data_IF_647557320425
#
_entry.id   IF_647557320425
#
_cell.length_a   1.000
_cell.length_b   1.000
_cell.length_c   1.000
_cell.angle_alpha   90.00
_cell.angle_beta   90.00
_cell.angle_gamma   90.00
#
_symmetry.space_group_name_H-M   'P 1'
#
loop_
_entity.id
_entity.type
_entity.pdbx_description
1 polymer ?
#
# COMPACT_ATOMS: atom_id res chain seq x y z
N UNK A 1 7.38 10.57 -9.79
CA UNK A 1 8.56 11.31 -8.93
C UNK A 1 8.33 10.92 -7.70
N UNK A 2 8.74 11.03 -6.75
CA UNK A 2 8.13 10.93 -5.39
C UNK A 2 7.08 12.07 -4.93
N UNK A 3 6.89 13.31 -5.32
CA UNK A 3 5.69 13.96 -6.00
C UNK A 3 4.80 13.33 -6.26
N UNK A 4 4.48 12.62 -7.23
CA UNK A 4 3.30 12.02 -8.17
C UNK A 4 3.39 10.38 -7.16
N UNK A 5 3.83 10.25 -6.32
CA UNK A 5 3.26 8.44 -5.89
C UNK A 5 3.28 8.51 -4.04
N UNK A 6 3.36 10.41 -3.73
CA UNK A 6 3.49 10.47 -2.57
C UNK A 6 1.95 9.95 -1.72
N UNK A 7 0.90 10.50 -2.68
CA UNK A 7 -0.33 10.49 -2.41
C UNK A 7 -0.91 8.73 -1.89
N UNK A 8 -0.01 8.06 -2.35
CA UNK A 8 -0.26 6.25 -2.31
C UNK A 8 -0.31 5.87 -1.18
N UNK A 9 0.92 6.81 -0.32
CA UNK A 9 1.22 6.63 0.71
C UNK A 9 0.72 6.45 2.35
N UNK A 10 -0.26 7.35 2.29
CA UNK A 10 -1.35 7.04 3.14
C UNK A 10 -2.14 5.98 3.54
N UNK A 11 -2.46 5.14 2.42
CA UNK A 11 -2.85 3.85 2.03
C UNK A 11 -2.35 2.57 2.81
N UNK A 12 -1.21 2.87 2.87
CA UNK A 12 0.03 2.18 3.83
C UNK A 12 -0.39 1.91 4.69
N UNK A 13 -1.12 2.78 5.78
CA UNK A 13 -1.19 2.64 7.45
C UNK A 13 -2.69 2.60 7.30
N UNK A 14 -3.86 2.31 6.46
CA UNK A 14 -5.26 2.26 6.42
C UNK A 14 -5.15 0.96 6.77
N UNK A 15 -6.45 0.72 8.30
CA UNK A 15 -6.71 -0.21 9.08
C UNK A 15 -8.30 -0.33 8.64
N UNK A 16 -8.97 -1.68 9.42
CA UNK A 16 -10.28 -1.85 9.45
C UNK A 16 -10.54 -2.70 10.56
N UNK A 17 -11.84 -3.49 10.67
CA UNK A 17 -12.34 -3.93 11.60
C UNK A 17 -11.90 -5.49 12.04
N UNK A 18 -10.50 -6.02 10.99
CA UNK A 18 -10.14 -7.18 11.11
C UNK A 18 -8.65 -6.96 11.62
N UNK A 19 -7.86 -5.65 11.13
CA UNK A 19 -6.54 -5.04 11.95
C UNK A 19 -7.42 -5.04 13.69
N UNK A 20 -8.13 -4.43 14.21
CA UNK A 20 -8.68 -3.85 15.23
C UNK A 20 -8.77 -5.10 15.93
N UNK A 21 -9.32 -6.05 15.26
CA UNK A 21 -9.76 -7.68 16.28
C UNK A 21 -8.11 -8.09 16.20
N UNK A 22 -7.49 -8.04 15.51
CA UNK A 22 -6.27 -9.34 15.48
C UNK A 22 -5.24 -8.26 16.16
N UNK A 23 -4.92 -7.00 16.30
CA UNK A 23 -4.08 -6.45 17.20
C UNK A 23 -4.64 -6.11 18.54
N UNK A 24 -6.06 -6.44 19.23
CA UNK A 24 -6.04 -6.98 20.62
C UNK A 24 -5.91 -8.42 20.64
N UNK A 25 -6.09 -9.26 19.75
CA UNK A 25 -5.59 -10.74 20.03
C UNK A 25 -3.83 -11.00 19.82
N UNK A 26 -3.15 -9.62 19.54
CA UNK A 26 -1.34 -9.58 19.92
C UNK A 26 -1.16 -10.30 18.63
N UNK A 27 -1.58 -10.29 17.66
CA UNK A 27 -1.32 -11.32 16.24
C UNK A 27 -1.23 -10.03 15.29
N UNK A 28 -1.53 -9.03 14.71
CA UNK A 28 -1.64 -7.94 13.86
C UNK A 28 -0.82 -6.77 15.21
N UNK A 29 -0.13 -6.17 13.88
CA UNK A 29 0.06 -4.39 14.84
C UNK A 29 -0.21 -3.07 14.58
N UNK A 30 -0.24 -2.49 15.30
CA UNK A 30 -0.96 -0.98 15.09
C UNK A 30 -0.20 -0.44 14.17
N UNK A 31 -0.81 0.02 12.98
CA UNK A 31 0.05 1.12 11.71
C UNK A 31 0.07 2.37 12.08
N UNK A 32 -0.46 2.80 13.16
CA UNK A 32 -0.26 3.91 13.54
C UNK A 32 1.16 4.12 14.02
N UNK A 33 1.48 3.36 15.04
CA UNK A 33 2.63 3.44 15.79
C UNK A 33 3.69 2.90 14.43
N UNK A 34 3.69 2.21 13.72
CA UNK A 34 4.69 1.66 12.42
C UNK A 34 4.54 3.07 11.48
N UNK A 35 3.78 3.99 11.68
CA UNK A 35 4.07 5.54 10.71
C UNK A 35 4.52 6.50 11.42
N UNK A 36 4.44 6.05 12.45
CA UNK A 36 5.62 7.55 13.36
C UNK A 36 7.06 6.74 13.18
N UNK A 37 7.60 5.54 12.70
CA UNK A 37 8.84 5.16 12.52
C UNK A 37 9.08 5.27 11.11
N UNK A 38 8.06 5.30 10.32
CA UNK A 38 7.98 5.34 8.81
C UNK A 38 8.37 6.80 8.40
N UNK A 39 7.77 7.79 9.18
CA UNK A 39 7.93 8.89 9.22
C UNK A 39 9.07 9.09 9.34
N UNK A 40 9.89 8.77 10.59
CA UNK A 40 10.93 9.41 10.74
C UNK A 40 11.74 9.28 9.96
N UNK A 41 12.09 7.48 9.55
CA UNK A 41 13.21 7.15 8.73
C UNK A 41 12.68 7.83 7.36
N UNK A 42 11.59 8.01 6.74
CA UNK A 42 11.53 8.94 5.23
C UNK A 42 12.10 10.10 5.76
N UNK A 43 11.81 11.05 6.73
CA UNK A 43 12.38 12.41 6.89
C UNK A 43 13.70 12.09 6.60
N UNK A 44 14.29 11.36 7.12
CA UNK A 44 16.12 11.14 7.60
C UNK A 44 16.19 10.88 6.25
N UNK A 45 16.04 10.17 5.38
CA UNK A 45 16.35 9.47 3.95
C UNK A 45 16.19 11.07 3.01
N UNK A 46 15.03 11.85 2.83
CA UNK A 46 15.10 12.77 2.24
C UNK A 46 16.27 14.03 2.57
N UNK A 47 16.05 14.31 3.95
CA UNK A 47 17.14 15.09 4.12
C UNK A 47 18.55 15.12 3.61
N UNK A 48 19.06 13.55 3.68
CA UNK A 48 20.16 12.74 3.41
C UNK A 48 20.16 13.32 1.83
N UNK A 49 19.54 12.40 0.57
CA UNK A 49 19.30 12.82 -0.38
C UNK A 49 19.05 14.30 -1.04
N UNK A 50 18.87 15.39 0.21
CA UNK A 50 19.15 16.72 -0.48
C UNK A 50 17.45 16.96 -0.81
N UNK A 51 16.73 16.51 -0.69
CA UNK A 51 15.06 16.42 -1.21
C UNK A 51 13.95 17.04 -0.21
N UNK A 52 12.79 17.75 -0.84
CA UNK A 52 12.02 18.09 -0.07
C UNK A 52 11.09 16.93 -0.07
N UNK A 53 10.31 16.86 1.26
CA UNK A 53 8.94 16.03 1.58
C UNK A 53 7.92 16.96 0.98
N UNK A 54 7.12 15.88 0.07
CA UNK A 54 5.95 16.66 -0.69
C UNK A 54 4.95 16.63 0.82
N UNK A 55 4.16 17.34 0.58
CA UNK A 55 2.96 17.68 1.73
C UNK A 55 2.14 16.94 1.64
N UNK A 56 1.55 16.61 2.98
CA UNK A 56 0.63 15.76 3.15
C UNK A 56 -0.51 16.12 2.49
N UNK A 57 -1.17 16.07 1.32
CA UNK A 57 -2.53 16.58 0.82
C UNK A 57 -3.61 15.22 0.52
N UNK A 58 -4.18 15.30 -0.33
CA UNK A 58 -4.98 14.16 -0.58
C UNK A 58 -3.91 13.33 -1.03
N UNK A 59 -5.01 12.21 0.06
CA UNK A 59 -4.18 10.44 0.06
C UNK A 59 -5.37 9.61 -0.61
N UNK A 60 -4.58 8.84 -1.52
CA UNK A 60 -5.35 7.96 -2.13
C UNK A 60 -5.59 6.77 -0.64
N UNK A 61 -7.18 5.80 -1.65
CA UNK A 61 -7.08 5.34 -0.14
C UNK A 61 -8.23 4.00 -1.09
N UNK A 62 -8.17 2.68 -1.01
CA UNK A 62 -9.16 1.54 -1.36
C UNK A 62 -8.59 0.08 -1.24
N UNK A 63 -7.27 -0.05 -1.22
CA UNK A 63 -6.46 -1.04 -1.25
C UNK A 63 -7.38 -2.43 -0.79
N UNK A 64 -7.97 -1.83 0.73
CA UNK A 64 -8.61 -2.95 1.93
C UNK A 64 -9.99 -3.34 1.11
N UNK A 65 -10.38 -2.39 0.30
CA UNK A 65 -11.94 -2.68 -0.56
C UNK A 65 -11.86 -3.26 -1.69
N UNK A 66 -10.84 -3.78 -2.09
CA UNK A 66 -10.62 -3.89 -4.15
C UNK A 66 -10.81 -3.02 -5.01
N UNK A 67 -10.72 -1.75 -3.88
CA UNK A 67 -10.89 -0.36 -5.11
C UNK A 67 -9.16 -0.33 -5.27
N UNK A 68 -8.81 -0.56 -6.59
CA UNK A 68 -7.43 -0.14 -7.25
C UNK A 68 -7.61 0.76 -8.95
N UNK A 69 -6.23 1.15 -8.71
CA UNK A 69 -5.95 2.08 -10.15
C UNK A 69 -6.24 1.00 -11.37
N UNK A 70 -6.39 2.03 -12.60
CA UNK A 70 -7.08 1.18 -13.75
C UNK A 70 -6.10 0.20 -14.04
N UNK A 71 -4.50 0.28 -13.88
CA UNK A 71 -3.58 -0.52 -13.80
C UNK A 71 -3.46 -1.75 -13.63
N UNK A 72 -3.68 -2.50 -12.23
CA UNK A 72 -4.46 -3.46 -11.93
C UNK A 72 -5.46 -4.41 -12.89
N UNK A 73 -6.08 -4.32 -13.45
CA UNK A 73 -6.79 -4.65 -14.24
C UNK A 73 -5.77 -5.40 -15.82
N UNK A 74 -4.85 -4.50 -15.98
CA UNK A 74 -3.93 -4.85 -17.06
C UNK A 74 -3.12 -5.78 -16.60
N UNK A 75 -2.06 -5.43 -15.50
CA UNK A 75 -1.51 -6.29 -15.13
C UNK A 75 -2.26 -8.17 -14.66
N UNK A 76 -3.15 -8.14 -13.70
CA UNK A 76 -4.02 -9.43 -13.53
C UNK A 76 -4.45 -10.01 -15.15
N UNK A 77 -4.46 -9.23 -16.07
CA UNK A 77 -5.43 -10.38 -16.99
C UNK A 77 -4.19 -10.60 -18.03
N UNK A 78 -2.60 -10.33 -17.85
CA UNK A 78 -1.60 -10.81 -18.52
C UNK A 78 -0.95 -11.91 -17.55
N UNK A 79 -0.74 -11.17 -16.07
CA UNK A 79 -0.55 -12.48 -14.99
C UNK A 79 -1.45 -13.89 -15.10
N UNK A 80 -2.64 -13.50 -15.39
CA UNK A 80 -3.65 -14.76 -15.44
C UNK A 80 -4.14 -15.29 -16.59
N UNK A 81 -3.84 -14.65 -17.82
CA UNK A 81 -3.94 -15.01 -18.44
C UNK A 81 -3.90 -16.87 -19.35
N UNK A 82 -2.70 -17.40 -19.21
CA UNK A 82 -2.76 -18.95 -19.18
C UNK A 82 -3.55 -19.51 -18.21
N UNK A 83 -3.39 -19.31 -16.76
CA UNK A 83 -4.70 -20.17 -15.97
C UNK A 83 -5.82 -19.78 -15.97
N UNK A 84 -6.28 -18.90 -16.53
CA UNK A 84 -7.55 -18.83 -16.84
C UNK A 84 -8.33 -19.24 -18.75
N UNK A 85 -7.11 -19.40 -19.54
CA UNK A 85 -7.12 -19.85 -20.65
C UNK A 85 -7.06 -21.35 -20.73
N UNK A 86 -6.31 -22.36 -19.46
CA UNK A 86 -6.48 -23.75 -19.13
C UNK A 86 -6.73 -24.25 -17.98
N UNK A 87 -7.54 -24.01 -17.24
CA UNK A 87 -8.33 -23.83 -15.79
C UNK A 87 -6.89 -25.59 -15.31
N UNK A 88 -7.47 -26.40 -16.07
CA UNK A 88 -6.91 -27.98 -15.76
C UNK A 88 -5.73 -28.38 -16.29
N UNK A 89 -5.01 -27.38 -17.19
CA UNK A 89 -3.77 -27.80 -16.76
C UNK A 89 -3.08 -27.61 -15.43
N UNK A 90 -1.77 -29.03 -15.40
CA UNK A 90 -1.06 -28.90 -14.33
C UNK A 90 0.32 -28.23 -14.52
N UNK A 91 1.09 -27.48 -14.03
CA UNK A 91 2.63 -27.04 -14.29
C UNK A 91 2.94 -26.78 -12.95
#
# INVERSE_FOLDING_TARGET
SINDLWMFTGDLFAMNEVDEILIKEGIAFDLNELKKQWNNTVNEVLNRATLQRPEDGFMQKGRLEGRHAECLGHLLAEMQFLPRAYPEAKW
#
